data_IF_506959224899
#
_entry.id   IF_506959224899
#
_cell.length_a   1.000
_cell.length_b   1.000
_cell.length_c   1.000
_cell.angle_alpha   90.00
_cell.angle_beta   90.00
_cell.angle_gamma   90.00
#
_symmetry.space_group_name_H-M   'P 1'
#
loop_
_entity.id
_entity.type
_entity.pdbx_description
1 polymer ?
#
# COMPACT_ATOMS: atom_id res chain seq x y z
N UNK A 1 -1.61 32.03 14.29
CA UNK A 1 -0.60 30.59 15.02
C UNK A 1 -0.85 29.64 14.07
N UNK A 2 -1.99 29.33 13.18
CA UNK A 2 -2.52 28.13 12.51
C UNK A 2 -2.04 27.44 11.68
N UNK A 3 -1.36 28.29 10.75
CA UNK A 3 -0.80 27.10 9.66
C UNK A 3 0.75 26.89 9.68
N UNK A 4 1.20 26.80 11.51
CA UNK A 4 2.43 25.94 11.58
C UNK A 4 2.04 24.87 11.99
N UNK A 5 0.70 24.63 12.46
CA UNK A 5 0.31 23.18 13.27
C UNK A 5 -0.54 22.37 12.05
N UNK A 6 -0.77 23.32 10.96
CA UNK A 6 -1.16 22.63 9.65
C UNK A 6 -0.23 21.93 8.69
N UNK A 7 1.04 22.46 8.87
CA UNK A 7 2.29 21.84 8.00
C UNK A 7 2.43 20.74 9.03
N UNK A 8 2.93 20.55 10.01
CA UNK A 8 2.95 19.77 10.80
C UNK A 8 2.17 18.41 10.86
N UNK A 9 0.90 19.00 10.82
CA UNK A 9 -0.44 17.85 10.67
C UNK A 9 -0.07 16.89 9.41
N UNK A 10 0.13 18.17 7.93
CA UNK A 10 0.53 17.69 7.00
C UNK A 10 1.96 16.50 6.54
N UNK A 11 2.45 17.13 7.76
CA UNK A 11 3.86 16.11 7.19
C UNK A 11 3.35 14.83 8.14
N UNK A 12 3.08 15.02 9.45
CA UNK A 12 2.69 13.72 10.09
C UNK A 12 2.02 12.73 9.46
N UNK A 13 0.87 13.24 8.55
CA UNK A 13 -0.09 12.47 7.32
C UNK A 13 1.20 11.67 6.30
N UNK A 14 1.50 12.68 5.48
CA UNK A 14 2.36 11.87 4.66
C UNK A 14 3.19 10.90 4.89
N UNK A 15 4.09 11.34 6.55
CA UNK A 15 4.49 10.47 6.60
C UNK A 15 4.20 8.56 7.46
N UNK A 16 2.72 8.73 7.81
CA UNK A 16 1.54 8.05 8.25
C UNK A 16 1.23 6.88 6.55
N UNK A 17 0.96 7.53 6.06
CA UNK A 17 0.98 7.28 4.38
C UNK A 17 2.17 6.48 3.94
N UNK A 18 3.30 7.28 3.84
CA UNK A 18 4.16 6.13 3.78
C UNK A 18 4.87 5.03 4.77
N UNK A 19 4.26 5.07 5.53
CA UNK A 19 4.78 3.59 6.41
C UNK A 19 3.68 3.29 6.36
N UNK A 20 2.52 3.02 6.01
CA UNK A 20 1.33 2.58 5.41
C UNK A 20 1.42 1.73 4.11
N UNK A 21 1.95 2.67 3.19
CA UNK A 21 2.33 2.02 1.84
C UNK A 21 3.08 0.85 1.92
N UNK A 22 4.20 1.51 2.27
CA UNK A 22 5.37 0.39 2.48
C UNK A 22 5.27 -1.12 3.26
N UNK A 23 4.49 -1.24 4.76
CA UNK A 23 3.66 -2.00 5.01
C UNK A 23 2.97 -2.99 4.51
N UNK A 24 1.88 -2.03 3.30
CA UNK A 24 1.01 -2.97 2.74
C UNK A 24 1.95 -3.40 1.73
N UNK A 25 2.86 -2.82 0.74
CA UNK A 25 3.87 -3.58 -0.08
C UNK A 25 4.61 -5.05 0.49
N UNK A 26 4.78 -4.86 1.92
CA UNK A 26 5.29 -5.78 2.05
C UNK A 26 4.65 -7.10 2.42
N UNK A 27 3.51 -6.76 3.33
CA UNK A 27 2.69 -7.80 3.26
C UNK A 27 2.01 -8.34 2.04
N UNK A 28 1.99 -7.58 1.12
CA UNK A 28 1.79 -7.48 -0.52
C UNK A 28 2.78 -8.73 -0.90
N UNK A 29 3.85 -8.50 -0.86
CA UNK A 29 5.15 -9.38 -1.32
C UNK A 29 4.94 -10.80 -0.48
N UNK A 30 4.60 -10.62 0.62
CA UNK A 30 4.69 -11.99 1.39
C UNK A 30 3.27 -12.75 0.96
N UNK A 31 2.17 -12.26 0.58
CA UNK A 31 1.04 -12.77 0.26
C UNK A 31 0.77 -14.17 -0.79
N UNK A 32 1.60 -12.66 -2.08
CA UNK A 32 1.46 -12.91 -3.42
C UNK A 32 3.13 -13.28 -3.88
N UNK A 33 3.30 -14.72 -3.66
CA UNK A 33 4.71 -15.11 -4.44
C UNK A 33 4.48 -15.54 -5.84
N UNK A 34 5.95 -15.26 -6.42
CA UNK A 34 5.77 -14.54 -8.16
C UNK A 34 5.19 -13.78 -8.83
N UNK A 35 4.50 -12.93 -7.68
CA UNK A 35 4.16 -11.45 -8.57
C UNK A 35 5.20 -10.18 -7.89
N UNK A 36 5.06 -9.14 -9.14
CA UNK A 36 6.08 -7.88 -8.96
C UNK A 36 5.13 -7.25 -7.96
N UNK A 37 5.27 -6.33 -6.70
CA UNK A 37 4.58 -5.69 -6.08
C UNK A 37 5.54 -4.33 -5.91
N UNK A 38 5.21 -3.18 -6.18
CA UNK A 38 5.96 -2.10 -6.11
C UNK A 38 5.00 -1.01 -5.14
N UNK A 39 6.13 -0.15 -4.30
CA UNK A 39 5.12 0.27 -3.48
C UNK A 39 5.72 1.83 -3.28
N UNK A 40 5.01 2.46 -3.71
CA UNK A 40 5.04 4.05 -4.37
C UNK A 40 4.26 5.11 -3.41
N UNK A 41 5.06 5.49 -2.27
CA UNK A 41 4.75 6.88 -1.19
C UNK A 41 4.86 7.77 -2.03
N UNK A 42 3.83 8.66 -2.24
CA UNK A 42 3.80 10.35 -2.68
C UNK A 42 3.66 11.42 -1.32
N UNK A 43 3.92 12.63 -1.07
CA UNK A 43 3.86 13.66 -0.58
C UNK A 43 2.27 13.64 -0.46
N UNK A 44 1.78 12.72 0.80
CA UNK A 44 0.02 12.69 1.24
C UNK A 44 -1.08 11.74 0.33
N UNK A 45 -0.21 10.65 -0.34
CA UNK A 45 -0.69 9.90 -1.57
C UNK A 45 -0.31 8.46 -1.38
N UNK A 46 -0.53 6.86 -1.41
CA UNK A 46 0.49 5.52 -1.36
C UNK A 46 -0.24 5.13 -2.24
N UNK A 47 0.53 4.50 -3.09
CA UNK A 47 -0.35 3.15 -4.19
C UNK A 47 0.99 2.13 -4.13
N UNK A 48 0.19 1.15 -3.91
CA UNK A 48 1.06 -0.46 -4.33
C UNK A 48 -0.04 -0.78 -5.38
N UNK A 49 1.16 -1.46 -6.62
CA UNK A 49 1.10 -1.65 -7.78
C UNK A 49 1.62 -3.20 -7.56
N UNK A 50 0.48 -4.01 -8.13
CA UNK A 50 0.94 -5.41 -8.16
C UNK A 50 1.00 -6.08 -9.99
N UNK A 51 1.75 -6.48 -10.22
CA UNK A 51 1.81 -6.87 -11.25
C UNK A 51 2.27 -8.55 -11.87
N UNK A 52 2.15 -8.90 -12.87
CA UNK A 52 2.27 -10.22 -13.27
C UNK A 52 1.59 -11.42 -13.73
N UNK A 53 2.19 -12.44 -14.60
CA UNK A 53 1.34 -13.33 -15.65
C UNK A 53 0.07 -13.87 -14.76
N UNK A 54 -1.15 -13.98 -15.67
CA UNK A 54 -2.30 -14.58 -14.76
C UNK A 54 -2.76 -14.05 -13.74
N UNK A 55 -2.25 -12.73 -13.40
CA UNK A 55 -2.93 -12.16 -12.11
C UNK A 55 -4.13 -11.93 -12.24
N UNK A 56 -5.04 -11.54 -12.88
CA UNK A 56 -6.51 -11.45 -13.40
C UNK A 56 -6.84 -13.16 -13.11
N UNK A 57 -6.38 -14.28 -13.60
CA UNK A 57 -6.99 -15.36 -12.94
C UNK A 57 -6.52 -15.72 -11.82
N UNK A 58 -5.71 -15.66 -10.75
CA UNK A 58 -5.14 -15.20 -9.74
C UNK A 58 -6.27 -14.80 -8.99
N UNK A 59 -6.95 -12.91 -9.20
CA UNK A 59 -7.51 -12.48 -8.60
C UNK A 59 -8.88 -12.85 -8.35
N UNK A 60 -9.20 -13.87 -9.26
CA UNK A 60 -10.67 -14.39 -9.24
C UNK A 60 -10.68 -15.59 -8.56
N UNK A 61 -9.53 -16.38 -8.25
CA UNK A 61 -8.90 -17.56 -7.75
C UNK A 61 -9.01 -17.68 -6.38
N UNK A 62 -8.13 -16.19 -6.03
CA UNK A 62 -7.48 -16.10 -4.49
C UNK A 62 -8.30 -15.14 -3.65
N UNK A 63 -8.95 -15.23 -2.97
CA UNK A 63 -9.43 -14.07 -1.88
C UNK A 63 -8.91 -13.39 -1.11
N UNK A 64 -7.68 -13.60 -1.10
CA UNK A 64 -6.17 -12.54 -0.48
C UNK A 64 -6.22 -11.25 -1.22
N UNK A 65 -6.04 -11.57 -2.72
CA UNK A 65 -6.19 -10.30 -3.34
C UNK A 65 -7.73 -9.50 -3.67
N UNK A 66 -8.53 -10.27 -2.76
CA UNK A 66 -10.12 -9.39 -3.27
C UNK A 66 -10.24 -8.71 -1.97
N UNK A 67 -9.31 -8.43 -0.95
CA UNK A 67 -9.37 -8.01 0.53
C UNK A 67 -8.15 -7.65 0.66
N UNK A 68 -7.62 -6.55 0.32
CA UNK A 68 -6.41 -5.99 0.72
C UNK A 68 -6.03 -5.73 2.04
N UNK A 69 -7.02 -5.27 2.98
CA UNK A 69 -7.35 -4.93 3.86
C UNK A 69 -7.25 -6.21 5.16
N UNK A 70 -7.14 -7.02 4.41
CA UNK A 70 -6.48 -8.34 5.17
C UNK A 70 -4.48 -8.46 5.70
N UNK A 71 -4.37 -7.55 4.70
CA UNK A 71 -2.54 -7.89 5.02
C UNK A 71 -1.80 -6.87 6.26
N UNK A 72 -2.58 -6.30 6.77
CA UNK A 72 -2.47 -5.34 7.62
C UNK A 72 -2.66 -5.30 9.02
N UNK A 73 -3.35 -6.99 8.94
CA UNK A 73 -3.62 -7.64 10.33
C UNK A 73 -2.00 -7.70 11.16
#
# INVERSE_FOLDING_TARGET
>A
MSGKLEARARLAGARAVARATLRLGEAARAALPGLAVEAEAEAGAGRVVISGRGLWRRWLRDPVLRWPGGWLR
#
